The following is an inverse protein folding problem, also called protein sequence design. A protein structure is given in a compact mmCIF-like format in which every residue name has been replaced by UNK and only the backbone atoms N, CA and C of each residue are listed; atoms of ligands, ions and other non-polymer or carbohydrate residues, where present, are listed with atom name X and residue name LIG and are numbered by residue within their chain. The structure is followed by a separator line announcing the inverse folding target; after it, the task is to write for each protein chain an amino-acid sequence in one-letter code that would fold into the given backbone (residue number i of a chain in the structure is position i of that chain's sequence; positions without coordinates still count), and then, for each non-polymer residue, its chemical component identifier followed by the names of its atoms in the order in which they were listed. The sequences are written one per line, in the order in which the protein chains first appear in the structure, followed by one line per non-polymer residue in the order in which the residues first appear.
data_IF_632453155717
#
_entry.id   IF_632453155717
#
_cell.length_a   1.000
_cell.length_b   1.000
_cell.length_c   1.000
_cell.angle_alpha   90.00
_cell.angle_beta   90.00
_cell.angle_gamma   90.00
#
_symmetry.space_group_name_H-M   'P 1'
#
loop_
_entity.id
_entity.type
_entity.pdbx_description
1 polymer ?
#
# COMPACT_ATOMS: atom_id res chain seq x y z
N UNK A 1 11.25 34.28 -3.28
CA UNK A 1 10.74 33.44 -2.75
C UNK A 1 11.84 32.78 -1.70
N UNK A 2 12.61 31.66 -2.28
CA UNK A 2 13.79 31.09 -1.96
C UNK A 2 14.78 31.73 -1.00
N UNK A 3 15.22 33.09 -1.73
CA UNK A 3 15.97 33.74 -0.49
C UNK A 3 15.41 34.07 0.83
N UNK A 4 14.19 34.75 0.99
CA UNK A 4 13.27 34.71 2.13
C UNK A 4 13.37 33.64 2.94
N UNK A 5 13.15 32.30 2.25
CA UNK A 5 13.21 31.31 2.90
C UNK A 5 14.35 30.87 3.34
N UNK A 6 15.44 30.99 2.76
CA UNK A 6 17.05 30.74 3.23
C UNK A 6 17.00 31.41 4.85
N UNK A 7 16.94 32.49 3.86
CA UNK A 7 16.69 33.40 5.45
C UNK A 7 16.30 33.51 6.63
N UNK A 8 15.36 33.66 6.55
CA UNK A 8 14.63 32.89 7.30
C UNK A 8 15.10 31.91 8.30
N UNK A 9 14.58 30.47 7.63
CA UNK A 9 15.78 29.49 7.74
C UNK A 9 16.79 29.46 9.11
N UNK A 10 17.84 30.18 8.26
CA UNK A 10 19.04 30.35 9.19
C UNK A 10 19.04 31.44 10.42
N UNK A 11 17.65 32.29 10.46
CA UNK A 11 17.66 33.27 11.22
C UNK A 11 17.14 32.18 12.56
N UNK A 12 16.19 31.34 12.20
CA UNK A 12 14.79 30.60 13.08
C UNK A 12 16.32 29.29 13.67
N UNK A 13 17.52 28.40 13.10
CA UNK A 13 17.99 27.59 13.35
C UNK A 13 18.95 27.89 14.21
N UNK A 14 19.53 29.43 14.20
CA UNK A 14 20.45 29.98 14.95
C UNK A 14 20.10 30.25 16.28
N UNK A 15 18.34 30.79 16.58
CA UNK A 15 18.10 30.76 17.42
C UNK A 15 17.42 29.77 18.18
N UNK A 16 17.15 28.25 17.54
CA UNK A 16 16.88 27.45 18.30
C UNK A 16 18.24 26.77 18.69
N UNK A 17 19.14 26.59 17.92
CA UNK A 17 20.61 26.19 18.72
C UNK A 17 20.82 26.77 19.45
N UNK A 18 20.82 28.02 19.90
CA UNK A 18 21.55 28.56 21.04
C UNK A 18 20.62 28.33 22.33
N UNK A 19 19.13 28.36 21.49
CA UNK A 19 17.90 28.12 23.04
C UNK A 19 18.27 26.74 23.38
N UNK A 20 18.41 25.74 22.86
CA UNK A 20 18.45 24.22 23.12
C UNK A 20 19.76 24.33 23.43
N UNK A 21 21.13 24.76 23.08
CA UNK A 21 21.98 24.45 23.45
C UNK A 21 22.06 24.83 25.34
N UNK A 22 21.24 25.80 25.47
CA UNK A 22 21.19 26.52 26.89
C UNK A 22 19.97 25.58 28.00
N UNK A 23 19.02 25.28 27.31
CA UNK A 23 17.71 24.25 27.21
C UNK A 23 18.69 23.10 28.22
N UNK A 24 19.51 22.13 27.46
CA UNK A 24 20.10 21.18 28.00
C UNK A 24 21.06 21.05 29.27
N UNK A 25 21.57 22.22 29.41
CA UNK A 25 22.51 22.73 30.59
C UNK A 25 21.54 22.78 32.10
N UNK A 26 21.72 21.67 32.75
CA UNK A 26 20.71 21.54 33.74
C UNK A 26 20.67 22.56 34.70
N UNK A 27 21.55 24.01 34.37
CA UNK A 27 21.49 25.00 35.58
C UNK A 27 19.97 25.87 34.53
N UNK A 28 20.08 25.87 33.75
CA UNK A 28 18.93 26.79 33.21
C UNK A 28 17.50 26.26 32.69
N UNK A 29 17.19 25.32 32.99
CA UNK A 29 15.54 24.66 32.67
C UNK A 29 14.54 25.07 33.50
N UNK A 30 15.33 25.45 34.69
CA UNK A 30 14.42 26.46 35.99
C UNK A 30 13.95 27.45 35.87
N UNK A 31 14.61 28.43 34.82
CA UNK A 31 13.94 29.65 34.46
C UNK A 31 13.35 30.10 33.51
N UNK A 32 13.56 28.93 31.89
CA UNK A 32 12.65 29.12 30.97
C UNK A 32 11.62 28.89 30.65
N UNK A 33 10.90 30.17 31.20
CA UNK A 33 9.40 29.85 31.26
C UNK A 33 8.84 29.67 29.46
N UNK A 34 9.64 30.18 28.61
CA UNK A 34 8.76 30.21 26.83
C UNK A 34 10.32 30.12 26.11
N UNK A 35 10.10 29.57 25.20
CA UNK A 35 10.68 29.15 23.97
C UNK A 35 10.93 31.05 23.11
N UNK A 36 12.05 31.28 23.00
CA UNK A 36 12.46 32.82 22.52
C UNK A 36 12.50 32.81 21.19
N UNK A 37 12.31 31.63 20.34
CA UNK A 37 12.41 31.52 18.73
C UNK A 37 11.08 31.09 18.24
N UNK A 38 10.25 30.82 19.22
CA UNK A 38 8.31 30.72 18.91
C UNK A 38 7.98 31.42 17.89
N UNK A 39 7.97 32.68 18.20
CA UNK A 39 7.81 33.38 16.81
C UNK A 39 8.13 33.45 15.70
N UNK A 40 9.57 33.55 15.69
CA UNK A 40 10.38 33.08 14.51
C UNK A 40 10.21 31.77 13.66
N UNK A 41 9.93 30.27 14.58
CA UNK A 41 9.23 29.34 14.22
C UNK A 41 7.81 29.16 13.48
N UNK A 42 6.88 29.82 13.82
CA UNK A 42 5.51 30.20 13.82
C UNK A 42 5.44 30.86 12.52
N UNK A 43 6.79 31.50 12.03
CA UNK A 43 6.82 32.73 10.65
C UNK A 43 7.40 31.61 9.39
N UNK A 44 8.13 30.66 9.60
CA UNK A 44 8.67 29.53 9.38
C UNK A 44 8.28 28.46 8.63
N UNK A 45 6.84 27.99 9.96
CA UNK A 45 5.99 27.13 9.14
C UNK A 45 5.23 27.30 8.49
N UNK A 46 4.62 29.12 8.62
CA UNK A 46 3.33 29.05 7.68
C UNK A 46 4.21 29.00 6.02
N UNK A 47 5.34 29.93 6.02
CA UNK A 47 6.04 29.73 4.97
C UNK A 47 6.58 28.79 4.52
N UNK A 48 6.52 27.49 5.31
CA UNK A 48 6.81 25.73 4.56
C UNK A 48 5.62 25.74 4.06
N UNK A 49 4.36 25.54 4.92
CA UNK A 49 3.00 25.00 4.71
C UNK A 49 2.03 25.73 3.36
N UNK A 50 2.76 27.06 3.41
CA UNK A 50 2.15 27.74 2.28
C UNK A 50 3.08 27.41 0.79
N UNK A 51 4.25 26.69 1.16
CA UNK A 51 5.40 26.47 0.36
C UNK A 51 5.20 25.24 -0.40
N UNK A 52 4.77 24.27 0.27
CA UNK A 52 4.11 22.87 0.16
C UNK A 52 3.03 22.56 -0.10
N UNK A 53 1.70 23.59 0.13
CA UNK A 53 0.48 24.06 -0.64
C UNK A 53 0.89 23.98 -2.08
N UNK A 54 1.76 24.67 -2.49
CA UNK A 54 2.04 25.58 -3.45
C UNK A 54 2.52 25.28 -4.52
N UNK A 55 3.52 24.17 -4.37
CA UNK A 55 4.18 23.66 -5.12
C UNK A 55 4.00 21.97 -5.22
N UNK A 56 3.28 21.77 -4.39
CA UNK A 56 2.94 20.10 -4.33
C UNK A 56 4.12 19.42 -4.59
N UNK A 57 5.44 19.42 -4.33
CA UNK A 57 6.62 18.81 -4.55
C UNK A 57 6.46 17.27 -4.20
N UNK A 58 5.55 16.87 -3.71
CA UNK A 58 5.40 15.33 -2.80
C UNK A 58 4.35 14.93 -3.99
N UNK A 59 3.18 15.11 -4.48
CA UNK A 59 2.16 15.09 -5.23
C UNK A 59 2.99 13.93 -6.35
N UNK A 60 2.19 12.83 -6.42
CA UNK A 60 2.37 12.17 -7.68
C UNK A 60 1.54 12.80 -8.52
N UNK A 61 2.47 13.22 -9.46
CA UNK A 61 1.14 13.38 -10.77
C UNK A 61 0.43 12.13 -11.36
N UNK A 62 -0.89 11.86 -10.23
CA UNK A 62 -1.59 10.50 -10.80
C UNK A 62 -2.13 10.52 -12.61
N UNK A 63 -1.57 12.03 -13.58
CA UNK A 63 -1.70 11.75 -14.96
C UNK A 63 -0.48 11.22 -15.31
N UNK A 64 0.58 11.49 -14.97
CA UNK A 64 1.85 10.65 -15.53
C UNK A 64 1.93 9.39 -15.06
N UNK A 65 1.32 8.54 -13.64
CA UNK A 65 1.35 7.61 -13.50
C UNK A 65 0.12 6.17 -13.97
N UNK A 66 -0.73 7.46 -14.57
CA UNK A 66 -1.74 6.82 -15.81
C UNK A 66 -1.44 6.82 -17.26
N UNK A 67 -0.45 7.84 -17.80
CA UNK A 67 0.48 7.11 -18.71
C UNK A 67 1.57 6.17 -18.69
N UNK A 68 2.19 6.07 -17.56
CA UNK A 68 3.11 5.23 -17.77
C UNK A 68 2.04 3.49 -17.94
N UNK A 69 0.88 3.55 -17.23
CA UNK A 69 0.27 2.32 -16.98
C UNK A 69 -0.43 2.49 -18.94
N UNK A 70 -0.97 3.95 -19.38
CA UNK A 70 -1.40 3.22 -20.68
C UNK A 70 0.13 2.77 -21.72
N UNK A 71 1.19 3.31 -21.60
CA UNK A 71 2.24 2.89 -21.96
C UNK A 71 2.47 2.18 -22.00
N UNK A 72 2.67 0.93 -20.68
CA UNK A 72 2.58 -0.63 -20.57
C UNK A 72 1.44 -1.10 -21.26
N UNK A 73 0.14 -0.60 -21.42
CA UNK A 73 -1.14 -1.50 -21.93
C UNK A 73 -0.68 -1.21 -23.65
N UNK A 74 0.05 -0.45 -24.03
CA UNK A 74 0.41 0.10 -25.38
C UNK A 74 1.73 -1.01 -25.80
N UNK A 75 2.28 -1.35 -25.16
CA UNK A 75 2.96 -2.12 -25.63
C UNK A 75 3.59 -3.82 -24.93
N UNK A 76 2.14 -4.01 -24.93
CA UNK A 76 1.49 -5.42 -25.28
C UNK A 76 0.92 -5.76 -25.91
N UNK A 77 0.55 -5.18 -27.45
CA UNK A 77 0.57 -5.18 -28.45
C UNK A 77 1.43 -6.15 -28.94
N UNK A 78 2.43 -6.70 -28.90
CA UNK A 78 3.39 -7.65 -28.83
C UNK A 78 3.27 -9.02 -28.25
N UNK A 79 2.49 -10.04 -28.54
CA UNK A 79 2.41 -10.92 -28.22
C UNK A 79 0.89 -10.91 -27.08
N UNK A 80 -0.01 -10.93 -27.69
CA UNK A 80 -1.31 -11.35 -26.43
C UNK A 80 -0.91 -12.50 -26.47
N UNK A 81 -1.68 -13.07 -25.28
CA UNK A 81 -1.61 -14.06 -25.00
C UNK A 81 -3.06 -14.15 -24.63
N UNK A 82 -3.97 -14.84 -25.50
CA UNK A 82 -5.37 -14.59 -25.41
C UNK A 82 -5.66 -15.81 -24.88
N UNK A 83 -5.27 -16.67 -24.55
CA UNK A 83 -5.62 -18.55 -24.60
C UNK A 83 -6.05 -18.39 -22.93
N UNK A 84 -5.22 -18.01 -22.01
CA UNK A 84 -5.52 -18.21 -20.40
C UNK A 84 -7.11 -17.29 -19.94
N UNK A 85 -7.15 -16.30 -20.32
CA UNK A 85 -8.27 -15.49 -19.34
C UNK A 85 -9.78 -16.13 -19.80
N UNK A 86 -9.73 -16.89 -21.59
CA UNK A 86 -11.03 -17.34 -21.67
C UNK A 86 -11.32 -18.76 -21.06
N UNK A 87 -10.37 -19.53 -20.22
CA UNK A 87 -10.48 -20.65 -19.30
C UNK A 87 -10.82 -20.26 -17.81
N UNK A 88 -9.55 -19.36 -17.74
CA UNK A 88 -10.01 -18.79 -16.51
C UNK A 88 -11.78 -18.08 -16.18
N UNK A 89 -11.85 -17.06 -17.28
CA UNK A 89 -13.59 -16.82 -16.82
C UNK A 89 -15.21 -17.93 -17.30
N UNK A 90 -14.55 -19.04 -18.15
CA UNK A 90 -15.30 -20.08 -18.05
C UNK A 90 -15.67 -20.57 -17.10
N UNK A 91 -14.57 -20.99 -16.22
CA UNK A 91 -14.83 -21.86 -14.98
C UNK A 91 -15.66 -20.75 -14.24
N UNK A 92 -15.16 -19.93 -13.91
CA UNK A 92 -15.59 -18.69 -13.11
C UNK A 92 -17.57 -18.82 -13.57
N UNK A 93 -17.84 -18.12 -14.60
CA UNK A 93 -19.49 -18.09 -15.29
C UNK A 93 -19.89 -19.74 -14.85
N UNK A 94 -18.82 -20.94 -15.00
CA UNK A 94 -20.19 -21.71 -15.06
C UNK A 94 -20.27 -21.97 -12.88
N UNK A 95 -19.08 -21.50 -12.14
CA UNK A 95 -19.61 -21.63 -10.68
C UNK A 95 -20.47 -20.78 -10.45
N UNK A 96 -20.73 -19.54 -10.98
CA UNK A 96 -21.57 -18.42 -10.82
C UNK A 96 -23.18 -18.93 -11.37
N UNK A 97 -23.57 -19.30 -11.84
CA UNK A 97 -24.30 -20.38 -12.91
C UNK A 97 -24.86 -21.44 -12.02
N UNK A 98 -24.13 -22.32 -11.46
CA UNK A 98 -24.14 -23.01 -10.63
C UNK A 98 -24.91 -22.64 -8.70
N UNK A 99 -24.24 -21.45 -8.72
CA UNK A 99 -24.42 -20.87 -7.38
C UNK A 99 -26.43 -20.22 -7.78
N UNK A 100 -26.85 -19.46 -8.72
CA UNK A 100 -27.60 -18.83 -8.34
C UNK A 100 -28.71 -19.69 -9.07
N UNK A 101 -28.42 -21.14 -9.97
CA UNK A 101 -29.53 -22.05 -9.96
C UNK A 101 -29.72 -22.25 -8.87
N UNK A 102 -28.64 -22.72 -7.66
CA UNK A 102 -28.70 -23.05 -6.30
C UNK A 102 -29.84 -22.31 -5.37
N UNK A 103 -29.48 -21.07 -5.67
CA UNK A 103 -30.30 -20.06 -5.04
C UNK A 103 -31.60 -19.98 -4.96
N UNK A 104 -31.78 -20.05 -7.04
CA UNK A 104 -33.22 -19.95 -6.91
C UNK A 104 -33.85 -21.28 -6.62
N UNK A 105 -33.53 -22.75 -6.96
CA UNK A 105 -34.02 -23.48 -6.38
C UNK A 105 -34.43 -23.40 -4.90
N UNK A 106 -33.63 -23.00 -4.11
CA UNK A 106 -33.47 -23.48 -2.78
C UNK A 106 -35.11 -22.00 -2.37
N UNK A 107 -35.01 -20.45 -3.12
CA UNK A 107 -36.09 -19.70 -3.23
C UNK A 107 -37.43 -20.62 -3.86
N UNK A 108 -37.19 -21.37 -4.58
CA UNK A 108 -38.62 -22.05 -4.98
C UNK A 108 -39.18 -22.71 -3.79
N UNK A 109 -38.30 -23.80 -3.48
CA UNK A 109 -38.49 -24.59 -2.40
C UNK A 109 -38.88 -23.71 -1.31
N UNK A 110 -38.67 -22.69 -0.83
CA UNK A 110 -38.82 -22.07 -0.18
C UNK A 110 -40.35 -21.36 -0.23
N UNK A 111 -40.84 -21.17 -1.15
CA UNK A 111 -42.17 -21.15 -1.54
C UNK A 111 -43.59 -22.03 -1.22
N UNK A 112 -42.56 -23.39 -2.06
CA UNK A 112 -43.74 -24.29 -1.78
C UNK A 112 -43.30 -24.84 -0.41
N UNK A 113 -42.68 -24.90 0.29
CA UNK A 113 -42.87 -24.88 2.15
C UNK A 113 -43.65 -23.35 2.76
N UNK A 114 -44.04 -22.04 1.96
CA UNK A 114 -44.90 -21.62 2.62
C UNK A 114 -46.20 -21.86 2.46
N UNK A 115 -46.61 -22.20 1.22
CA UNK A 115 -47.87 -22.50 0.76
C UNK A 115 -47.61 -23.58 0.87
N UNK A 116 -47.98 -24.80 1.49
CA UNK A 116 -48.11 -26.33 1.68
C UNK A 116 -49.37 -26.52 1.41
N UNK A 117 -49.35 -27.63 0.66
CA UNK A 117 -50.83 -27.91 0.52
C UNK A 117 -50.41 -29.55 0.49
N UNK A 118 -51.16 -30.81 0.63
CA UNK A 118 -51.17 -32.01 0.18
C UNK A 118 -51.14 -32.23 -1.51
N UNK A 119 -51.24 -31.14 -2.17
CA UNK A 119 -50.45 -31.69 -3.45
C UNK A 119 -48.77 -31.52 -4.09
N UNK A 120 -48.74 -30.47 -2.68
CA UNK A 120 -47.28 -29.80 -2.57
C UNK A 120 -45.92 -30.56 -2.33
N UNK A 121 -46.80 -31.93 -2.12
CA UNK A 121 -45.23 -32.77 -1.33
C UNK A 121 -44.83 -33.31 -2.34
N UNK A 122 -44.87 -34.17 -3.28
CA UNK A 122 -44.25 -33.88 -4.44
C UNK A 122 -43.18 -33.29 -5.37
N UNK A 123 -43.51 -32.06 -5.69
CA UNK A 123 -42.59 -31.12 -5.95
C UNK A 123 -41.75 -30.45 -4.75
N UNK A 124 -41.95 -30.74 -3.14
CA UNK A 124 -40.85 -30.62 -2.20
C UNK A 124 -40.23 -31.56 -1.97
N UNK A 125 -40.33 -33.05 -2.14
CA UNK A 125 -39.71 -33.65 -2.39
C UNK A 125 -38.53 -33.51 -3.48
N UNK A 126 -38.53 -33.35 -5.01
CA UNK A 126 -38.33 -32.96 -5.71
C UNK A 126 -37.05 -32.22 -5.92
N UNK A 127 -37.57 -30.59 -4.97
CA UNK A 127 -36.54 -29.71 -4.73
C UNK A 127 -35.76 -29.84 -3.79
N UNK A 128 -35.95 -31.29 -2.85
CA UNK A 128 -35.01 -31.58 -2.09
C UNK A 128 -33.96 -31.95 -2.60
N UNK A 129 -33.94 -33.29 -3.12
CA UNK A 129 -32.79 -33.75 -4.12
C UNK A 129 -32.21 -33.27 -5.22
N UNK A 130 -33.05 -32.17 -5.78
CA UNK A 130 -32.22 -31.21 -6.75
C UNK A 130 -31.23 -30.02 -5.95
N UNK A 131 -31.92 -29.70 -4.75
CA UNK A 131 -30.53 -29.19 -3.97
C UNK A 131 -29.56 -30.05 -3.25
N UNK A 132 -29.72 -31.20 -2.99
CA UNK A 132 -28.87 -32.39 -2.40
C UNK A 132 -27.84 -32.40 -3.76
N UNK A 133 -28.36 -32.42 -4.77
CA UNK A 133 -27.58 -32.65 -5.87
C UNK A 133 -26.77 -31.26 -6.49
N UNK A 134 -27.13 -30.56 -6.57
CA UNK A 134 -26.59 -28.84 -6.48
C UNK A 134 -25.62 -28.74 -5.11
N UNK A 135 -25.78 -28.98 -4.30
CA UNK A 135 -24.46 -28.94 -3.23
C UNK A 135 -23.27 -30.17 -3.72
N UNK A 136 -23.80 -31.01 -4.03
CA UNK A 136 -22.53 -32.32 -4.69
C UNK A 136 -21.98 -31.75 -5.60
N UNK A 137 -22.61 -30.76 -6.55
CA UNK A 137 -21.87 -30.34 -7.91
C UNK A 137 -21.35 -29.00 -7.55
N UNK A 138 -21.63 -28.23 -6.47
CA UNK A 138 -20.75 -27.40 -6.15
C UNK A 138 -19.26 -28.06 -5.40
N UNK A 139 -19.67 -28.99 -4.37
CA UNK A 139 -18.31 -29.46 -4.10
C UNK A 139 -17.76 -29.99 -4.87
N UNK A 140 -17.95 -30.40 -5.77
CA UNK A 140 -17.13 -31.21 -7.00
C UNK A 140 -16.40 -30.00 -7.76
N UNK A 141 -17.04 -28.92 -8.31
CA UNK A 141 -16.71 -27.20 -8.36
C UNK A 141 -15.31 -26.89 -7.78
N UNK A 142 -15.75 -26.82 -6.16
CA UNK A 142 -14.65 -26.75 -5.56
C UNK A 142 -13.28 -26.67 -5.45
N UNK A 143 -12.77 -28.15 -6.26
CA UNK A 143 -11.14 -28.43 -6.62
C UNK A 143 -10.63 -27.75 -7.87
N UNK A 144 -11.51 -27.01 -8.71
CA UNK A 144 -11.11 -26.43 -9.68
C UNK A 144 -10.50 -24.90 -9.32
N UNK A 145 -10.99 -24.32 -7.89
CA UNK A 145 -10.60 -23.16 -7.31
C UNK A 145 -9.57 -22.86 -6.73
N UNK A 146 -9.14 -24.11 -6.43
CA UNK A 146 -7.63 -24.40 -5.37
C UNK A 146 -6.52 -23.50 -5.40
N UNK A 147 -6.27 -22.74 -6.71
CA UNK A 147 -5.29 -21.45 -7.53
C UNK A 147 -5.82 -20.14 -6.80
N UNK A 148 -7.19 -20.03 -6.41
CA UNK A 148 -7.97 -18.65 -6.05
C UNK A 148 -7.34 -18.43 -4.13
N UNK A 149 -6.81 -17.46 -4.30
CA UNK A 149 -6.83 -17.42 -2.39
C UNK A 149 -7.49 -16.03 -1.95
N UNK A 150 -8.31 -16.54 -1.41
CA UNK A 150 -9.15 -15.15 -0.58
C UNK A 150 -8.91 -14.63 0.66
N UNK A 151 -8.53 -13.23 0.77
CA UNK A 151 -8.03 -12.99 1.85
C UNK A 151 -9.09 -12.84 3.18
N UNK A 152 -8.21 -13.19 4.04
CA UNK A 152 -9.15 -13.50 5.59
C UNK A 152 -10.00 -12.26 5.75
N UNK A 153 -9.38 -11.03 5.49
CA UNK A 153 -9.89 -9.48 5.92
C UNK A 153 -10.72 -8.80 5.22
N UNK A 154 -11.11 -9.81 3.82
CA UNK A 154 -12.15 -9.65 3.18
C UNK A 154 -13.66 -10.55 3.86
N UNK A 155 -13.51 -11.37 4.42
CA UNK A 155 -14.86 -12.10 4.92
C UNK A 155 -15.40 -11.08 6.02
N UNK A 156 -14.71 -10.03 6.97
CA UNK A 156 -15.37 -8.97 7.79
C UNK A 156 -16.34 -7.96 6.76
N UNK A 157 -16.06 -8.19 5.23
CA UNK A 157 -16.60 -6.94 4.45
C UNK A 157 -17.84 -8.05 4.55
N UNK A 158 -17.99 -9.39 3.97
CA UNK A 158 -19.05 -9.95 3.51
C UNK A 158 -19.98 -10.15 4.70
N UNK A 159 -19.41 -10.28 5.93
CA UNK A 159 -20.11 -10.88 7.08
C UNK A 159 -21.16 -9.36 7.40
N UNK A 160 -20.49 -8.27 7.33
CA UNK A 160 -20.81 -6.85 7.31
C UNK A 160 -21.87 -6.24 6.10
N UNK A 161 -22.19 -7.35 5.06
CA UNK A 161 -23.14 -7.21 3.70
C UNK A 161 -22.35 -5.81 3.27
N UNK A 162 -21.17 -5.44 3.46
CA UNK A 162 -20.37 -4.56 2.52
C UNK A 162 -19.29 -5.00 1.09
N UNK A 163 -19.68 -4.49 0.47
CA UNK A 163 -19.15 -4.44 -1.24
C UNK A 163 -17.69 -4.68 -1.05
N UNK A 164 -17.26 -6.06 -1.75
CA UNK A 164 -15.89 -6.31 -1.70
C UNK A 164 -14.78 -5.70 -1.91
N UNK A 165 -15.44 -4.99 -3.07
CA UNK A 165 -14.57 -3.90 -4.17
C UNK A 165 -13.59 -3.00 -3.00
N UNK A 166 -14.73 -2.70 -1.93
CA UNK A 166 -14.09 -1.54 -0.81
C UNK A 166 -12.72 -2.34 -0.33
N UNK A 167 -12.85 -3.70 -0.09
CA UNK A 167 -11.07 -4.07 0.55
C UNK A 167 -10.41 -3.68 -0.36
N UNK A 168 -10.87 -4.22 -1.82
CA UNK A 168 -9.66 -4.00 -2.71
C UNK A 168 -9.18 -2.34 -3.00
N UNK A 169 -10.10 -1.38 -2.92
CA UNK A 169 -9.94 -0.04 -2.75
C UNK A 169 -8.90 0.27 -1.65
N UNK A 170 -9.28 -0.22 -0.34
CA UNK A 170 -8.60 0.60 0.86
C UNK A 170 -7.11 -0.41 0.82
N UNK A 171 -7.02 -1.65 0.05
CA UNK A 171 -5.90 -2.22 -0.41
C UNK A 171 -4.62 -1.23 -1.15
N UNK A 172 -5.30 -0.99 -2.28
CA UNK A 172 -4.89 -0.27 -3.09
C UNK A 172 -4.18 1.22 -2.71
N UNK A 173 -5.20 2.13 -2.17
CA UNK A 173 -5.02 3.13 -0.80
C UNK A 173 -4.19 3.04 -0.06
N UNK A 174 -3.78 2.09 0.77
CA UNK A 174 -2.72 1.49 1.45
C UNK A 174 -1.37 1.36 1.17
N UNK A 175 -1.33 0.70 -0.11
CA UNK A 175 0.02 0.21 -1.12
C UNK A 175 0.08 1.74 -1.61
N UNK A 176 -0.57 3.04 -1.97
CA UNK A 176 -0.16 3.85 -2.38
C UNK A 176 0.37 4.46 -1.33
N UNK A 177 -0.46 4.73 -0.16
CA UNK A 177 0.15 5.82 1.14
C UNK A 177 1.82 4.98 1.04
N UNK A 178 1.60 4.29 1.75
CA UNK A 178 3.26 3.20 1.74
C UNK A 178 4.03 3.65 0.97
N UNK A 179 4.08 3.36 -0.02
CA UNK A 179 4.73 3.73 -1.59
C UNK A 179 5.17 4.87 -1.10
N UNK A 180 4.91 6.01 -1.33
CA UNK A 180 4.69 7.40 -0.83
C UNK A 180 5.69 7.76 0.30
N UNK A 181 5.20 7.19 1.55
CA UNK A 181 6.16 7.35 3.26
C UNK A 181 7.15 6.49 2.52
N UNK A 182 7.34 5.77 2.66
CA UNK A 182 8.84 4.91 2.23
C UNK A 182 9.80 5.43 1.21
N UNK A 183 9.13 6.04 -0.03
CA UNK A 183 9.91 6.95 -0.80
C UNK A 183 10.49 8.58 -0.44
N UNK A 184 9.34 8.95 1.17
CA UNK A 184 9.82 10.06 1.26
C UNK A 184 10.74 9.76 2.30
N UNK A 185 11.17 8.35 3.01
CA UNK A 185 12.07 8.00 4.10
C UNK A 185 13.19 7.95 3.36
N UNK A 186 13.33 6.96 1.70
CA UNK A 186 14.41 7.08 1.22
C UNK A 186 15.00 8.62 0.71
N UNK A 187 14.68 9.04 -0.08
CA UNK A 187 14.97 10.60 -0.10
C UNK A 187 15.81 11.71 0.76
N UNK A 188 14.66 11.45 2.41
CA UNK A 188 15.07 11.82 4.11
C UNK A 188 16.75 11.03 4.17
N UNK A 189 17.07 10.21 3.98
CA UNK A 189 18.27 9.26 4.37
C UNK A 189 19.01 9.50 2.98
N UNK A 190 18.84 9.73 1.61
CA UNK A 190 19.78 9.85 0.63
C UNK A 190 20.60 11.72 0.99
N UNK A 191 19.63 12.52 1.54
CA UNK A 191 19.72 13.61 2.05
C UNK A 191 20.58 13.95 3.30
N UNK A 192 20.40 12.96 4.26
CA UNK A 192 20.94 13.09 5.22
C UNK A 192 22.67 12.51 4.78
N UNK A 193 22.73 11.16 4.46
CA UNK A 193 23.55 10.58 3.84
C UNK A 193 24.83 11.85 2.89
N UNK A 194 24.48 12.70 1.98
CA UNK A 194 24.97 13.37 1.37
C UNK A 194 25.56 14.50 2.43
N UNK A 195 24.37 15.47 3.38
CA UNK A 195 25.34 15.95 5.15
C UNK A 195 26.03 15.36 5.41
N UNK A 196 25.94 14.01 6.21
CA UNK A 196 26.77 13.97 6.72
C UNK A 196 28.53 13.43 6.03
N UNK A 197 28.25 12.92 4.91
CA UNK A 197 29.65 12.83 4.22
C UNK A 197 30.09 14.23 3.74
N UNK A 198 29.63 15.20 3.71
CA UNK A 198 29.51 16.66 4.03
C UNK A 198 30.54 16.92 4.98
N UNK A 199 30.37 17.03 6.04
CA UNK A 199 30.99 16.86 6.98
C UNK A 199 32.07 16.20 7.92
N UNK A 200 31.78 14.87 7.90
CA UNK A 200 32.95 13.99 7.72
C UNK A 200 34.41 14.49 6.81
N UNK A 201 34.11 14.77 5.52
CA UNK A 201 34.93 15.06 4.70
C UNK A 201 35.63 16.60 4.64
N UNK A 202 34.96 17.59 6.20
CA UNK A 202 35.10 18.75 6.37
C UNK A 202 36.95 18.49 7.68
N UNK A 203 36.12 17.18 8.35
CA UNK A 203 36.43 16.86 9.88
C UNK A 203 37.70 16.10 9.51
N UNK A 204 37.74 14.86 8.73
CA UNK A 204 38.44 13.83 8.55
C UNK A 204 38.24 13.24 7.29
N UNK A 205 39.37 14.01 6.08
CA UNK A 205 39.71 14.00 4.57
C UNK A 205 39.70 12.72 4.20
N UNK A 206 41.41 12.41 5.20
CA UNK A 206 41.71 10.85 4.60
C UNK A 206 40.81 9.82 5.00
N UNK A 207 39.89 9.52 5.93
CA UNK A 207 38.94 8.59 6.14
C UNK A 207 37.67 8.88 5.18
N UNK A 208 37.62 9.81 4.66
CA UNK A 208 36.17 10.01 4.21
C UNK A 208 36.75 9.27 2.58
N UNK A 209 37.79 9.55 1.83
CA UNK A 209 38.62 9.18 0.55
C UNK A 209 38.62 7.68 0.79
N UNK A 210 38.96 7.29 1.91
CA UNK A 210 38.89 6.02 2.27
C UNK A 210 37.59 5.42 2.23
N UNK A 211 37.00 5.53 2.50
CA UNK A 211 35.21 5.50 2.95
C UNK A 211 34.69 5.50 0.99
N UNK A 212 34.90 6.56 0.12
CA UNK A 212 34.42 6.15 -0.82
C UNK A 212 34.73 5.52 -2.21
N UNK A 213 36.05 4.99 -1.69
CA UNK A 213 36.79 4.13 -2.25
C UNK A 213 36.24 2.75 -2.01
N UNK A 214 36.21 2.60 -0.74
CA UNK A 214 35.68 1.12 -0.79
C UNK A 214 34.26 0.84 -0.81
N UNK A 215 33.21 2.18 -0.51
CA UNK A 215 32.14 1.82 -1.11
C UNK A 215 31.98 1.80 -2.57
N UNK A 216 32.23 2.57 -3.62
CA UNK A 216 32.30 2.56 -4.70
C UNK A 216 32.64 1.15 -5.24
N UNK A 217 33.62 0.46 -4.75
CA UNK A 217 34.24 -0.94 -4.81
C UNK A 217 32.45 -1.87 -4.64
N UNK A 218 31.86 -1.62 -3.82
CA UNK A 218 31.18 -2.62 -3.19
C UNK A 218 29.93 -2.06 -4.15
N UNK A 219 30.09 -1.60 -4.57
CA UNK A 219 28.51 -1.13 -5.84
C UNK A 219 28.73 -1.27 -7.10
N UNK A 220 30.13 -1.94 -7.94
CA UNK A 220 30.80 -2.42 -8.80
C UNK A 220 30.92 -4.32 -8.44
N UNK A 221 30.65 -4.40 -7.26
CA UNK A 221 30.55 -6.36 -7.25
C UNK A 221 29.39 -6.64 -7.57
N UNK A 222 29.32 -7.71 -8.54
CA UNK A 222 27.98 -8.58 -8.72
C UNK A 222 27.64 -8.86 -7.31
N UNK A 223 26.41 -8.45 -6.98
CA UNK A 223 25.66 -8.94 -5.52
C UNK A 223 25.71 -10.37 -6.01
N UNK A 224 27.05 -11.03 -4.83
CA UNK A 224 26.58 -12.64 -4.55
C UNK A 224 25.89 -12.92 -3.58
N UNK A 225 24.68 -13.47 -4.17
CA UNK A 225 23.38 -14.00 -3.43
C UNK A 225 23.70 -14.05 -2.14
N UNK A 226 22.72 -13.46 -1.74
CA UNK A 226 22.58 -14.38 -0.06
C UNK A 226 20.99 -15.17 -0.53
N UNK A 227 22.09 -16.48 -0.63
CA UNK A 227 21.45 -18.02 -0.28
C UNK A 227 21.12 -18.07 1.33
N UNK A 228 19.98 -17.67 1.73
CA UNK A 228 19.40 -17.85 3.10
C UNK A 228 19.16 -19.44 2.79
N UNK A 229 20.14 -20.77 3.40
CA UNK A 229 19.56 -21.53 3.87
C UNK A 229 19.07 -21.37 4.89
N UNK A 230 17.69 -22.37 4.41
CA UNK A 230 16.80 -22.71 5.13
C UNK A 230 16.84 -23.87 6.24
N UNK A 231 16.23 -23.73 7.51
CA UNK A 231 16.91 -24.58 8.27
C UNK A 231 15.44 -25.50 8.44
N UNK A 232 15.99 -26.79 7.32
CA UNK A 232 15.21 -27.98 7.42
C UNK A 232 16.18 -29.12 7.72
N UNK A 233 16.27 -29.27 8.95
CA UNK A 233 16.41 -31.32 9.92
C UNK A 233 15.48 -30.68 11.10
#
# INVERSE_FOLDING_TARGET
MLKIFKFKFKTYDKCFTNFFQRFINSRSSLIIESNPCERLHEIYRECLEKGLSTNKPFDIDLEELRKEILDIMDVQNGSAVPIQDSITETRFNQLEQTLENFQENARQMGVIASDFTTRSQEPLNQKIHTLISGLHEMDHLKNQFMDVKIPLELLEYLDQVKNPQLYTKECLARTLNKNKEVNGKIEMYKKFRSVLLKELGEEMPNDTVLYRNLRDRKETSPQDDMEIDDPSD
#
